data_IF_760417155306
#
_entry.id   IF_760417155306
#
_cell.length_a   1.000
_cell.length_b   1.000
_cell.length_c   1.000
_cell.angle_alpha   90.00
_cell.angle_beta   90.00
_cell.angle_gamma   90.00
#
_symmetry.space_group_name_H-M   'P 1'
#
loop_
_entity.id
_entity.type
_entity.pdbx_description
1 polymer ?
#
# COMPACT_ATOMS: atom_id res chain seq x y z
N UNK A 1 -21.31 20.95 -3.11
CA UNK A 1 -20.66 19.79 -4.11
C UNK A 1 -19.88 18.68 -3.27
N UNK A 2 -20.16 17.56 -2.88
CA UNK A 2 -19.05 16.97 -2.23
C UNK A 2 -18.15 16.13 -3.29
N UNK A 3 -17.28 16.01 -3.54
CA UNK A 3 -16.53 15.38 -4.13
C UNK A 3 -16.55 13.52 -4.16
N UNK A 4 -16.90 13.40 -5.38
CA UNK A 4 -17.31 11.74 -5.97
C UNK A 4 -15.85 11.12 -5.04
N UNK A 5 -16.35 10.08 -4.19
CA UNK A 5 -15.42 9.45 -3.56
C UNK A 5 -15.26 8.45 -4.02
N UNK A 6 -14.59 7.61 -4.60
CA UNK A 6 -14.17 6.02 -4.80
C UNK A 6 -14.78 5.29 -3.47
N UNK A 7 -15.22 4.00 -4.74
CA UNK A 7 -15.46 3.26 -3.23
C UNK A 7 -14.15 2.46 -2.04
N UNK A 8 -13.74 3.17 -1.09
CA UNK A 8 -13.10 2.71 -0.09
C UNK A 8 -11.86 4.18 -0.03
N UNK A 9 -11.73 4.00 2.00
CA UNK A 9 -10.35 5.23 1.56
C UNK A 9 -9.16 5.26 0.75
N UNK A 10 -8.51 5.96 0.82
CA UNK A 10 -7.08 6.01 0.11
C UNK A 10 -6.04 5.34 1.01
N UNK A 11 -5.50 4.00 0.89
CA UNK A 11 -4.80 3.28 1.15
C UNK A 11 -3.19 3.79 1.34
N UNK A 12 -2.98 4.58 2.24
CA UNK A 12 -1.40 5.25 2.15
C UNK A 12 -0.23 4.10 2.74
N UNK A 13 0.95 3.29 2.30
CA UNK A 13 1.68 2.45 2.50
C UNK A 13 2.79 3.60 3.22
N UNK A 14 3.32 3.97 4.78
CA UNK A 14 4.61 4.55 5.20
C UNK A 14 5.35 3.36 5.42
N UNK A 15 6.67 3.89 4.36
CA UNK A 15 7.41 2.90 4.14
C UNK A 15 8.84 2.99 4.57
N UNK A 16 9.82 2.27 4.79
CA UNK A 16 11.40 3.11 5.26
C UNK A 16 12.51 1.92 4.90
N UNK A 17 13.33 2.10 4.28
CA UNK A 17 14.70 1.30 3.70
C UNK A 17 15.52 0.75 5.00
N UNK A 18 15.01 1.09 6.26
CA UNK A 18 16.34 1.44 7.34
C UNK A 18 14.93 1.23 8.42
N UNK A 19 15.28 0.86 9.91
CA UNK A 19 14.67 0.79 11.14
C UNK A 19 15.22 2.45 11.32
N UNK A 20 14.83 3.15 12.55
CA UNK A 20 15.26 3.82 13.08
C UNK A 20 14.78 5.40 12.85
N UNK A 21 14.29 5.36 11.11
CA UNK A 21 14.23 6.71 10.64
C UNK A 21 13.14 7.11 11.19
N UNK A 22 12.06 6.64 12.49
CA UNK A 22 11.23 7.82 12.56
C UNK A 22 9.58 7.46 12.38
N UNK A 23 9.62 6.53 10.77
CA UNK A 23 8.72 6.41 10.01
C UNK A 23 7.16 6.12 11.10
N UNK A 24 7.67 5.21 12.15
CA UNK A 24 5.86 5.77 13.06
C UNK A 24 5.63 7.34 13.53
N UNK A 25 7.10 7.64 14.03
CA UNK A 25 6.67 9.36 14.33
C UNK A 25 5.82 10.22 13.38
N UNK A 26 6.73 10.09 12.07
CA UNK A 26 5.90 10.68 11.17
C UNK A 26 4.44 10.10 10.46
N UNK A 27 4.07 9.03 10.79
CA UNK A 27 3.12 7.97 10.55
C UNK A 27 1.64 9.21 11.76
N UNK A 28 2.06 9.04 12.54
CA UNK A 28 1.62 9.38 14.26
C UNK A 28 0.82 11.02 13.76
N UNK A 29 2.17 11.69 13.34
CA UNK A 29 1.70 13.24 13.21
C UNK A 29 1.27 13.44 12.14
N UNK A 30 1.49 12.64 10.86
CA UNK A 30 0.69 13.26 9.83
C UNK A 30 -0.74 12.91 10.28
N UNK A 31 -1.06 11.20 10.46
CA UNK A 31 -2.55 11.26 10.51
C UNK A 31 -3.24 12.42 11.49
N UNK A 32 -2.70 12.98 13.02
CA UNK A 32 -3.73 13.76 13.11
C UNK A 32 -3.33 14.75 12.58
N UNK A 33 -2.83 15.59 11.99
CA UNK A 33 -2.72 16.78 11.17
C UNK A 33 -3.51 16.66 10.11
N UNK A 34 -3.70 15.24 9.43
CA UNK A 34 -4.93 14.88 8.39
C UNK A 34 -6.05 14.99 9.11
N UNK A 35 -6.52 14.43 10.26
CA UNK A 35 -7.68 14.46 11.35
C UNK A 35 -7.80 16.26 11.47
N UNK A 36 -6.74 16.99 12.15
CA UNK A 36 -7.32 18.26 12.19
C UNK A 36 -7.23 19.29 10.81
N UNK A 37 -7.42 18.98 9.60
CA UNK A 37 -7.64 19.16 8.42
C UNK A 37 -9.28 18.66 7.82
N UNK A 38 -9.75 17.86 9.05
CA UNK A 38 -11.36 17.36 8.46
C UNK A 38 -11.40 16.13 7.42
N UNK A 39 -10.74 15.61 7.91
CA UNK A 39 -10.54 13.56 6.79
C UNK A 39 -10.74 13.07 8.15
N UNK A 40 -11.35 11.91 7.41
CA UNK A 40 -11.56 10.99 8.38
C UNK A 40 -10.82 9.80 8.30
N UNK A 41 -10.03 9.84 9.07
CA UNK A 41 -8.19 9.01 9.10
C UNK A 41 -8.09 7.23 10.16
N UNK A 42 -7.70 6.33 9.52
CA UNK A 42 -7.38 5.11 9.89
C UNK A 42 -5.78 5.19 9.88
N UNK A 43 -5.41 4.42 10.82
CA UNK A 43 -4.30 4.01 11.28
C UNK A 43 -3.91 2.37 11.39
N UNK A 44 -3.17 2.14 10.78
CA UNK A 44 -2.65 0.49 10.86
C UNK A 44 -1.31 0.25 11.16
N UNK A 45 -0.99 -0.07 12.06
CA UNK A 45 0.24 -0.02 12.98
C UNK A 45 0.67 -1.85 12.50
N UNK A 46 1.32 -1.78 11.11
CA UNK A 46 2.14 -2.94 10.76
C UNK A 46 3.35 -3.34 11.13
N UNK A 47 4.35 -2.53 12.42
CA UNK A 47 5.07 -2.99 12.47
C UNK A 47 5.25 -3.75 13.92
N UNK A 48 4.80 -4.99 13.57
CA UNK A 48 4.96 -6.14 14.54
C UNK A 48 5.61 -6.42 15.44
N UNK A 49 6.74 -6.08 15.19
CA UNK A 49 8.18 -6.16 16.23
C UNK A 49 8.42 -4.83 17.28
N UNK A 50 7.91 -4.00 16.83
CA UNK A 50 7.99 -2.86 17.30
C UNK A 50 7.07 -1.87 17.33
N UNK A 51 5.86 -2.49 17.63
CA UNK A 51 4.70 -1.03 17.16
C UNK A 51 4.78 -0.16 18.33
N UNK A 52 4.80 0.88 17.76
CA UNK A 52 4.70 2.60 18.50
C UNK A 52 3.56 3.36 18.43
N UNK A 53 2.55 2.88 17.60
CA UNK A 53 1.83 4.31 17.11
C UNK A 53 0.96 4.17 18.49
N UNK A 54 0.39 3.06 19.34
CA UNK A 54 -0.56 3.62 20.27
C UNK A 54 0.24 4.22 21.25
N UNK A 55 1.63 3.79 21.20
CA UNK A 55 1.97 4.21 22.71
C UNK A 55 1.78 5.96 22.16
N UNK A 56 2.79 6.63 21.09
CA UNK A 56 2.51 7.94 20.37
C UNK A 56 1.32 8.73 20.50
N UNK A 57 0.07 7.66 20.56
CA UNK A 57 -1.19 8.39 20.36
C UNK A 57 -2.13 8.39 21.74
N UNK A 58 -0.93 8.11 22.77
CA UNK A 58 -1.36 7.67 24.45
C UNK A 58 -2.93 6.74 24.51
N UNK A 59 -2.52 5.70 23.38
CA UNK A 59 -3.78 4.78 23.58
C UNK A 59 -2.97 3.69 24.24
N UNK A 60 -3.68 3.06 25.17
CA UNK A 60 -3.41 1.76 26.45
C UNK A 60 -3.35 0.77 25.67
N UNK A 61 -2.60 -0.15 25.72
CA UNK A 61 -2.50 -1.23 24.84
C UNK A 61 -3.63 -1.92 25.55
N UNK A 62 -4.82 -2.12 24.84
CA UNK A 62 -5.88 -3.29 25.70
C UNK A 62 -6.33 -3.94 24.28
N UNK A 63 -7.25 -5.28 24.66
CA UNK A 63 -7.99 -6.00 23.72
C UNK A 63 -8.87 -5.20 23.17
N UNK A 64 -9.39 -4.91 21.71
CA UNK A 64 -10.36 -4.15 20.69
C UNK A 64 -11.57 -4.95 21.59
N UNK A 65 -12.09 -3.62 21.53
CA UNK A 65 -13.90 -4.26 21.43
C UNK A 65 -14.32 -5.36 20.22
N UNK A 66 -15.37 -6.00 20.19
CA UNK A 66 -16.04 -6.78 18.85
C UNK A 66 -17.39 -5.45 19.34
N UNK A 67 -17.76 -5.09 18.22
CA UNK A 67 -18.91 -5.11 17.53
C UNK A 67 -20.02 -5.67 17.60
N UNK A 68 -21.44 -5.82 17.83
CA UNK A 68 -22.28 -6.76 17.62
C UNK A 68 -22.64 -7.41 16.06
N UNK A 69 -21.80 -6.93 14.73
CA UNK A 69 -21.45 -7.44 13.70
C UNK A 69 -20.31 -8.17 13.66
N UNK A 70 -19.69 -8.54 14.93
CA UNK A 70 -18.47 -9.13 15.17
C UNK A 70 -17.18 -8.60 14.21
N UNK A 71 -17.52 -7.26 13.90
CA UNK A 71 -15.80 -6.46 13.55
C UNK A 71 -15.38 -6.04 14.99
N UNK A 72 -14.34 -5.62 14.68
CA UNK A 72 -13.03 -5.01 15.51
C UNK A 72 -13.86 -3.93 15.87
N UNK A 73 -13.44 -3.21 16.70
CA UNK A 73 -13.75 -1.57 17.02
C UNK A 73 -12.02 -1.14 17.65
N UNK A 74 -11.70 0.04 16.54
CA UNK A 74 -10.42 0.51 16.66
C UNK A 74 -10.87 1.44 17.89
N UNK A 75 -9.07 1.62 18.13
CA UNK A 75 -9.59 2.66 19.30
C UNK A 75 -9.41 3.71 18.32
N UNK A 76 -9.89 5.00 19.41
CA UNK A 76 -9.87 6.24 19.03
C UNK A 76 -8.68 7.20 20.09
N UNK A 77 -8.13 7.59 19.15
CA UNK A 77 -7.22 8.86 19.87
C UNK A 77 -6.95 10.16 18.50
N UNK A 78 -6.61 11.63 19.56
CA UNK A 78 -6.37 12.17 18.46
C UNK A 78 -7.63 12.32 17.33
N UNK A 79 -8.71 12.00 17.10
CA UNK A 79 -9.45 11.86 16.10
C UNK A 79 -9.10 10.67 14.88
N UNK A 80 -8.40 10.05 15.37
CA UNK A 80 -7.73 9.01 14.51
C UNK A 80 -8.05 7.80 15.10
N UNK A 81 -8.57 6.60 13.83
CA UNK A 81 -8.96 5.40 14.34
C UNK A 81 -7.91 4.28 14.36
N UNK A 82 -6.80 3.49 15.19
CA UNK A 82 -6.29 2.75 15.18
C UNK A 82 -6.22 1.15 15.32
N UNK A 83 -5.47 0.50 14.43
CA UNK A 83 -5.66 -0.94 15.52
C UNK A 83 -4.07 -1.26 15.27
N UNK A 84 -3.24 -1.78 16.18
CA UNK A 84 -1.61 -2.21 16.43
C UNK A 84 -2.02 -3.44 16.44
N UNK A 85 -0.93 -4.54 16.70
CA UNK A 85 -0.51 -5.79 17.05
C UNK A 85 -0.46 -5.50 18.63
N UNK A 86 0.25 -4.65 18.85
CA UNK A 86 0.56 -4.33 20.19
C UNK A 86 -0.63 -4.20 21.28
N UNK A 87 -2.29 -4.00 20.75
CA UNK A 87 -3.81 -4.08 21.11
C UNK A 87 -4.29 -5.95 21.15
N UNK A 88 -3.41 -6.67 20.48
CA UNK A 88 -3.69 -8.16 20.01
C UNK A 88 -2.73 -9.48 21.52
N UNK A 89 -1.60 -8.48 21.49
CA UNK A 89 -0.96 -9.65 22.37
C UNK A 89 -0.83 -9.62 23.71
N UNK A 90 -1.20 -10.43 24.41
CA UNK A 90 -1.23 -10.06 26.23
C UNK A 90 0.50 -10.23 26.50
N UNK A 91 0.89 -8.85 27.35
CA UNK A 91 1.87 -8.47 27.73
C UNK A 91 3.67 -9.18 27.96
N UNK A 92 3.19 -10.66 27.74
CA UNK A 92 4.32 -11.31 28.19
C UNK A 92 4.59 -12.32 27.76
N UNK A 93 4.23 -12.78 26.64
CA UNK A 93 4.73 -13.49 25.45
C UNK A 93 5.76 -13.09 24.23
N UNK A 94 7.01 -13.37 23.97
CA UNK A 94 7.36 -13.24 22.95
C UNK A 94 6.36 -14.13 21.38
N UNK A 95 5.65 -13.46 20.95
CA UNK A 95 4.49 -14.28 20.14
C UNK A 95 5.39 -14.07 18.98
N UNK A 96 6.25 -15.39 19.01
CA UNK A 96 6.99 -15.41 17.23
C UNK A 96 6.04 -15.53 16.26
N UNK A 97 5.74 -14.17 15.95
CA UNK A 97 5.08 -14.36 14.63
C UNK A 97 5.32 -14.76 13.34
N UNK A 98 5.35 -16.13 12.92
CA UNK A 98 5.87 -16.48 12.03
C UNK A 98 5.28 -15.63 10.41
N UNK A 99 5.80 -15.52 9.57
CA UNK A 99 5.04 -14.75 8.22
C UNK A 99 4.20 -15.28 8.28
N UNK A 100 3.72 -16.07 7.90
CA UNK A 100 1.96 -16.28 7.35
C UNK A 100 0.91 -16.00 8.43
N UNK A 101 1.22 -15.65 9.28
CA UNK A 101 0.34 -15.21 10.78
C UNK A 101 0.45 -13.68 10.33
N UNK A 102 1.51 -12.92 10.58
CA UNK A 102 1.82 -11.50 10.39
C UNK A 102 0.24 -11.51 9.13
N UNK A 103 1.00 -11.74 7.64
CA UNK A 103 -0.31 -11.74 6.86
C UNK A 103 -1.93 -11.67 7.08
N UNK A 104 -2.23 -12.92 7.97
CA UNK A 104 -3.12 -13.06 8.38
C UNK A 104 -4.04 -11.78 9.26
N UNK A 105 -3.25 -11.23 9.76
CA UNK A 105 -3.19 -10.58 10.85
C UNK A 105 -3.49 -9.29 10.37
N UNK A 106 -2.61 -8.38 8.99
CA UNK A 106 -3.09 -7.77 8.29
C UNK A 106 -4.32 -7.36 7.56
N UNK A 107 -4.31 -8.46 7.27
CA UNK A 107 -5.88 -8.96 6.41
C UNK A 107 -6.92 -8.51 7.63
N UNK A 108 -7.06 -9.44 8.77
CA UNK A 108 -7.97 -8.78 9.61
C UNK A 108 -7.88 -7.70 9.81
N UNK A 109 -7.05 -6.31 10.25
CA UNK A 109 -6.85 -5.59 10.35
C UNK A 109 -7.25 -4.21 9.38
N UNK A 110 -7.56 -4.44 8.02
CA UNK A 110 -7.84 -4.03 7.13
C UNK A 110 -9.40 -4.36 6.69
N UNK A 111 -9.65 -5.81 6.84
CA UNK A 111 -10.88 -6.36 6.57
C UNK A 111 -11.92 -6.50 7.69
N UNK A 112 -12.04 -6.42 8.93
CA UNK A 112 -12.76 -7.16 9.93
C UNK A 112 -12.84 -5.92 11.04
N UNK A 113 -11.69 -5.06 11.08
CA UNK A 113 -11.75 -3.92 11.80
C UNK A 113 -12.84 -2.79 11.30
N UNK A 114 -14.12 -2.42 12.20
CA UNK A 114 -14.86 -1.57 12.25
C UNK A 114 -14.66 0.36 11.83
N UNK A 115 -14.36 0.25 10.61
CA UNK A 115 -13.64 1.87 9.92
C UNK A 115 -14.40 2.48 9.69
N UNK A 116 -15.81 2.44 9.69
CA UNK A 116 -16.84 3.08 9.16
C UNK A 116 -16.43 3.85 7.76
N UNK A 117 -16.68 4.88 7.56
CA UNK A 117 -16.08 6.01 6.27
C UNK A 117 -15.12 6.13 6.51
N UNK A 118 -14.46 6.50 5.87
CA UNK A 118 -12.73 7.18 6.25
C UNK A 118 -12.13 7.63 4.70
N UNK A 119 -11.26 8.44 4.35
CA UNK A 119 -10.71 9.33 3.37
C UNK A 119 -9.48 8.95 3.28
N UNK A 120 -8.86 8.36 4.17
CA UNK A 120 -7.96 7.94 4.20
C UNK A 120 -7.60 7.34 5.46
N UNK A 121 -6.48 5.83 4.83
CA UNK A 121 -6.09 4.88 5.86
C UNK A 121 -4.55 4.90 5.48
N UNK A 122 -3.98 4.62 7.11
CA UNK A 122 -2.24 4.73 6.70
C UNK A 122 -1.85 3.68 6.84
N UNK A 123 -0.92 3.17 6.75
CA UNK A 123 -0.67 1.41 6.96
C UNK A 123 1.44 1.85 7.25
N UNK A 124 1.67 1.78 8.99
CA UNK A 124 2.78 1.88 8.96
C UNK A 124 3.20 0.47 9.11
N UNK A 125 3.71 0.65 7.70
CA UNK A 125 4.73 -1.01 7.19
C UNK A 125 6.11 -1.07 8.63
N UNK A 126 6.68 -2.37 8.69
CA UNK A 126 7.74 -2.40 9.34
C UNK A 126 8.75 -2.24 8.64
N UNK A 127 10.21 -2.03 8.91
CA UNK A 127 11.17 -1.63 8.21
C UNK A 127 11.95 -2.54 7.92
N UNK A 128 12.66 -1.82 6.63
CA UNK A 128 13.16 -2.79 5.48
C UNK A 128 12.43 -3.21 4.53
N UNK A 129 12.83 -4.06 3.58
CA UNK A 129 12.06 -4.36 2.15
C UNK A 129 11.72 -6.05 2.00
N UNK A 130 11.84 -6.47 3.24
CA UNK A 130 11.58 -8.01 3.45
C UNK A 130 9.45 -8.33 2.82
N UNK A 131 9.46 -9.63 3.37
CA UNK A 131 8.07 -10.58 2.21
C UNK A 131 6.95 -9.73 3.12
N UNK A 132 7.15 -9.13 4.12
CA UNK A 132 5.85 -8.81 5.10
C UNK A 132 5.25 -7.47 3.96
N UNK A 133 5.95 -6.12 3.57
CA UNK A 133 5.94 -5.27 2.84
C UNK A 133 5.11 -5.81 1.66
N UNK A 134 5.59 -6.89 0.65
CA UNK A 134 5.43 -7.41 -0.51
C UNK A 134 4.07 -7.85 0.17
N UNK A 135 3.45 -8.56 0.64
CA UNK A 135 2.32 -9.63 1.02
C UNK A 135 1.51 -8.49 1.49
N UNK A 136 1.88 -7.45 1.88
CA UNK A 136 0.16 -6.32 1.97
C UNK A 136 0.45 -5.16 0.79
N UNK A 137 1.41 -5.17 -0.13
CA UNK A 137 0.93 -4.50 -1.21
C UNK A 137 0.15 -5.60 -2.14
N UNK A 138 0.64 -7.00 -2.52
CA UNK A 138 -0.18 -7.61 -2.79
C UNK A 138 -1.93 -7.94 -2.29
N UNK A 139 -2.08 -8.07 -0.98
CA UNK A 139 -3.00 -8.62 -0.63
C UNK A 139 -4.06 -7.16 -0.52
N UNK A 140 -3.69 -6.05 -0.96
CA UNK A 140 -4.59 -4.64 -0.61
C UNK A 140 -4.31 -4.17 -1.86
N UNK A 141 -5.23 -3.24 -2.70
CA UNK A 141 -4.90 -2.03 -3.48
C UNK A 141 -4.37 -0.20 -2.84
N UNK A 142 -3.17 -0.70 -2.94
CA UNK A 142 -2.57 0.58 -2.01
C UNK A 142 -2.41 1.28 -2.67
N UNK A 143 -3.22 3.04 -2.89
CA UNK A 143 -3.23 3.96 -3.32
C UNK A 143 -2.05 4.35 -3.66
N UNK A 144 -1.28 4.51 -2.58
CA UNK A 144 0.19 4.92 -2.87
C UNK A 144 1.17 4.32 -1.25
N UNK A 145 2.44 4.91 -1.85
CA UNK A 145 3.46 4.75 -0.87
C UNK A 145 4.11 6.02 -0.36
N UNK A 146 4.64 6.03 0.50
CA UNK A 146 5.42 7.43 1.21
C UNK A 146 6.67 6.94 1.63
N UNK A 147 8.09 6.91 1.34
CA UNK A 147 9.38 6.86 1.68
C UNK A 147 9.60 7.90 2.39
N UNK A 148 10.02 7.30 3.65
CA UNK A 148 10.98 8.33 4.62
C UNK A 148 12.24 7.74 5.05
N UNK A 149 12.83 8.78 5.13
CA UNK A 149 14.51 8.74 4.39
C UNK A 149 15.02 9.32 5.85
N UNK A 150 16.31 9.49 6.15
CA UNK A 150 17.38 10.60 6.76
C UNK A 150 18.40 11.02 5.66
N UNK A 151 18.50 12.37 6.06
CA UNK A 151 19.73 12.78 5.48
C UNK A 151 21.05 12.10 5.05
N UNK A 152 21.15 10.94 5.77
CA UNK A 152 22.48 10.35 5.78
C UNK A 152 22.38 8.95 4.97
N UNK A 153 20.97 8.84 4.69
CA UNK A 153 20.61 8.22 3.47
C UNK A 153 21.53 8.08 2.14
N UNK A 154 22.49 8.27 2.38
CA UNK A 154 23.44 8.23 1.00
C UNK A 154 23.44 7.13 0.11
N UNK A 155 23.12 5.99 0.55
CA UNK A 155 23.23 5.04 -0.29
C UNK A 155 21.82 5.20 -1.09
N UNK A 156 21.73 5.53 -2.38
CA UNK A 156 20.40 5.49 -3.32
C UNK A 156 19.85 3.82 -3.01
N UNK A 157 21.03 2.52 -2.78
CA UNK A 157 20.86 1.28 -2.69
C UNK A 157 20.16 0.82 -1.92
N UNK A 158 19.60 1.83 -0.59
CA UNK A 158 18.95 1.39 0.50
C UNK A 158 17.21 1.74 0.21
N UNK A 159 17.72 3.24 -0.60
CA UNK A 159 16.55 3.62 -0.91
C UNK A 159 15.59 2.90 -2.12
N UNK A 160 16.46 2.82 -3.01
CA UNK A 160 15.80 1.74 -4.32
C UNK A 160 15.53 0.33 -3.94
N UNK A 161 15.98 -0.36 -2.66
CA UNK A 161 15.86 -1.58 -2.68
C UNK A 161 13.76 -1.38 -1.87
N UNK A 162 13.53 -0.60 -1.36
CA UNK A 162 12.80 -0.12 -0.93
C UNK A 162 11.49 -0.23 -2.09
N UNK A 163 11.80 0.52 -2.65
CA UNK A 163 10.70 1.52 -3.90
C UNK A 163 10.76 0.26 -4.60
N UNK A 164 11.93 -0.39 -5.27
CA UNK A 164 11.69 -1.68 -6.49
C UNK A 164 10.62 -2.52 -5.73
N UNK A 165 10.79 -2.62 -4.14
CA UNK A 165 9.63 -4.21 -4.53
C UNK A 165 7.79 -3.30 -4.64
N UNK A 166 7.44 -1.85 -4.28
CA UNK A 166 6.34 -0.92 -4.68
C UNK A 166 6.07 -0.67 -6.33
N UNK A 167 7.46 -0.57 -6.60
CA UNK A 167 7.71 -0.89 -8.53
C UNK A 167 6.79 -2.29 -8.64
N UNK A 168 7.22 -3.12 -8.37
CA UNK A 168 6.98 -4.63 -8.67
C UNK A 168 5.38 -4.95 -8.47
N UNK A 169 4.97 -4.27 -7.60
CA UNK A 169 3.20 -4.71 -7.30
C UNK A 169 2.58 -2.95 -8.00
N UNK A 170 3.43 -1.99 -8.64
CA UNK A 170 2.87 -1.40 -9.49
C UNK A 170 1.65 -0.47 -8.60
N UNK A 171 2.21 -0.01 -6.86
CA UNK A 171 2.03 1.16 -6.27
C UNK A 171 2.79 2.03 -5.91
N UNK A 172 2.22 3.21 -6.78
CA UNK A 172 2.43 4.49 -6.87
C UNK A 172 3.48 5.40 -5.72
N UNK A 173 4.37 5.93 -5.78
CA UNK A 173 5.23 6.04 -4.52
C UNK A 173 5.04 8.19 -5.33
N UNK A 174 4.36 8.24 -3.59
CA UNK A 174 3.67 9.49 -3.67
C UNK A 174 4.59 10.35 -3.72
N UNK A 175 6.01 10.22 -2.70
CA UNK A 175 6.79 10.89 -2.64
C UNK A 175 7.92 10.62 -1.57
N UNK A 176 9.38 11.47 -1.46
CA UNK A 176 10.10 11.31 0.13
C UNK A 176 9.87 12.21 0.94
N UNK A 177 10.26 11.84 2.24
CA UNK A 177 9.72 12.40 3.33
C UNK A 177 11.23 12.74 3.78
N UNK A 178 12.05 13.53 4.11
CA UNK A 178 13.50 13.65 4.43
C UNK A 178 13.20 13.35 6.35
N UNK A 179 13.02 12.85 7.13
CA UNK A 179 12.96 12.88 8.39
C UNK A 179 14.45 13.03 9.22
N UNK A 180 14.40 13.92 10.36
CA UNK A 180 15.50 13.87 10.79
C UNK A 180 16.47 15.35 10.67
N UNK A 181 16.02 16.24 9.68
CA UNK A 181 17.13 16.58 8.92
C UNK A 181 17.15 18.43 9.40
N UNK A 182 18.09 18.33 9.93
CA UNK A 182 18.69 19.72 10.76
C UNK A 182 18.06 19.27 11.88
N UNK A 183 17.82 20.32 13.07
CA UNK A 183 17.64 19.87 14.25
C UNK A 183 17.47 21.91 14.83
N UNK A 184 16.33 21.83 15.46
CA UNK A 184 15.31 22.71 15.77
C UNK A 184 15.68 23.13 17.19
N UNK A 185 16.66 25.02 17.46
CA UNK A 185 17.26 25.12 18.52
C UNK A 185 16.27 25.19 19.34
N UNK A 186 15.67 24.76 20.78
CA UNK A 186 15.14 24.81 21.65
C UNK A 186 14.24 26.07 22.08
N UNK A 187 15.43 26.80 22.32
CA UNK A 187 15.77 28.40 22.62
C UNK A 187 14.71 29.33 21.63
N UNK A 188 15.22 29.17 20.52
CA UNK A 188 15.10 30.21 19.38
C UNK A 188 14.05 29.86 18.16
N UNK A 189 13.72 28.28 18.11
CA UNK A 189 13.47 27.85 17.03
C UNK A 189 14.33 27.99 15.86
N UNK A 190 15.33 27.99 15.70
CA UNK A 190 16.40 28.58 14.29
C UNK A 190 16.59 26.73 13.90
N UNK A 191 16.33 26.09 12.99
CA UNK A 191 16.50 24.81 12.41
C UNK A 191 18.18 25.40 11.93
N UNK A 192 19.14 24.56 12.47
CA UNK A 192 20.04 24.33 11.96
C UNK A 192 20.93 23.53 11.76
N UNK A 193 21.34 23.25 10.50
CA UNK A 193 21.67 21.53 9.54
C UNK A 193 23.05 21.00 10.23
N UNK A 194 23.00 20.12 10.99
CA UNK A 194 24.49 19.56 11.82
C UNK A 194 24.69 18.00 10.76
N UNK A 195 24.26 17.77 10.04
CA UNK A 195 24.37 16.65 8.68
C UNK A 195 24.53 17.95 7.12
N UNK A 196 24.77 16.93 6.43
CA UNK A 196 24.53 16.58 5.23
C UNK A 196 23.20 17.37 4.65
N UNK A 197 23.30 18.33 3.63
CA UNK A 197 21.59 18.33 3.53
C UNK A 197 20.91 17.70 2.38
N UNK A 198 19.93 17.18 2.18
CA UNK A 198 19.11 17.23 0.23
C UNK A 198 19.49 15.83 0.04
N UNK A 199 19.42 15.28 0.80
CA UNK A 199 19.75 13.00 0.63
C UNK A 199 18.43 12.63 0.12
N UNK A 200 17.42 13.21 0.84
CA UNK A 200 16.11 13.16 0.59
C UNK A 200 14.78 13.49 -0.94
N UNK A 201 16.19 15.10 -1.48
CA UNK A 201 15.52 15.73 -1.77
C UNK A 201 16.15 15.61 -3.64
N UNK A 202 17.53 14.64 -3.31
CA UNK A 202 18.42 13.90 -4.44
C UNK A 202 17.64 12.84 -4.45
N UNK A 203 17.21 11.68 -3.80
CA UNK A 203 16.35 10.68 -4.07
C UNK A 203 15.16 10.77 -4.92
N UNK A 204 13.63 12.00 -4.48
CA UNK A 204 12.87 12.23 -4.85
C UNK A 204 13.64 12.70 -6.41
N UNK A 205 14.43 13.36 -6.31
CA UNK A 205 14.78 14.04 -8.20
C UNK A 205 15.30 12.81 -8.74
N UNK A 206 16.05 12.09 -8.91
CA UNK A 206 16.61 10.65 -9.49
C UNK A 206 15.23 9.66 -9.64
N UNK A 207 14.74 9.01 -8.44
CA UNK A 207 13.00 8.52 -9.13
C UNK A 207 11.99 9.23 -9.68
N UNK A 208 12.04 10.63 -9.93
CA UNK A 208 11.01 11.07 -10.63
C UNK A 208 9.94 11.43 -9.77
N UNK A 209 9.69 11.37 -8.30
CA UNK A 209 8.68 11.13 -7.30
C UNK A 209 8.59 12.76 -6.59
N UNK A 210 7.86 13.01 -6.21
CA UNK A 210 7.54 14.23 -5.26
C UNK A 210 8.97 14.07 -3.97
N UNK A 211 8.85 15.26 -4.08
CA UNK A 211 9.77 15.63 -2.59
C UNK A 211 8.65 16.08 -1.64
N UNK A 212 8.23 15.60 -0.50
CA UNK A 212 7.03 15.71 0.14
C UNK A 212 7.52 16.83 1.49
N UNK A 213 8.88 16.67 1.50
CA UNK A 213 8.87 17.98 3.09
C UNK A 213 10.36 16.96 3.66
N UNK A 214 10.96 17.70 4.52
CA UNK A 214 11.41 17.75 5.69
C UNK A 214 11.25 17.90 7.17
N UNK A 215 11.43 17.23 7.86
CA UNK A 215 11.36 17.40 9.47
C UNK A 215 12.28 17.20 9.82
N UNK A 216 12.84 18.65 11.04
CA UNK A 216 13.70 18.88 11.73
C UNK A 216 14.13 17.58 12.84
N UNK A 217 14.70 17.71 13.34
CA UNK A 217 15.19 16.84 14.69
C UNK A 217 14.65 18.14 15.84
N UNK A 218 13.59 17.33 16.63
CA UNK A 218 12.72 18.96 17.43
C UNK A 218 12.79 18.24 18.71
N UNK A 219 13.04 18.68 19.19
CA UNK A 219 13.06 17.57 21.04
C UNK A 219 11.50 17.52 21.37
N UNK A 220 10.86 18.66 21.08
CA UNK A 220 9.29 18.82 21.00
C UNK A 220 8.74 17.21 21.02
N UNK A 221 9.66 16.63 19.64
CA UNK A 221 9.06 15.99 19.12
C UNK A 221 9.21 14.43 19.87
N UNK A 222 10.03 14.19 20.61
CA UNK A 222 10.35 13.36 21.35
C UNK A 222 9.98 13.12 22.75
N UNK A 223 9.63 14.51 23.10
CA UNK A 223 8.85 14.51 24.91
C UNK A 223 7.29 14.12 24.40
N UNK A 224 6.95 14.67 23.04
CA UNK A 224 5.62 14.48 22.75
C UNK A 224 4.64 13.12 22.73
N UNK A 225 5.88 12.44 21.65
CA UNK A 225 5.87 11.17 21.53
C UNK A 225 5.95 10.43 22.76
N UNK A 226 6.65 10.33 23.82
CA UNK A 226 6.61 9.54 24.89
C UNK A 226 5.42 9.74 26.00
N UNK A 227 4.99 11.03 25.97
CA UNK A 227 3.58 11.46 26.80
C UNK A 227 2.72 10.92 25.95
N UNK A 228 2.76 10.28 24.99
CA UNK A 228 1.45 10.31 23.78
C UNK A 228 0.70 11.92 23.45
N UNK A 229 1.44 12.73 23.00
CA UNK A 229 0.25 13.85 22.25
C UNK A 229 1.36 14.22 21.17
N UNK A 230 0.42 13.95 20.52
CA UNK A 230 1.55 14.25 19.03
C UNK A 230 1.79 15.60 18.71
N UNK A 231 3.04 15.89 19.06
CA UNK A 231 3.84 17.54 18.30
C UNK A 231 2.52 18.52 17.61
N UNK A 232 2.02 18.10 16.62
CA UNK A 232 1.36 18.72 15.89
C UNK A 232 0.29 19.26 16.50
N UNK A 233 -0.52 18.72 17.69
CA UNK A 233 -1.28 19.66 18.38
C UNK A 233 -0.89 19.61 19.83
N UNK A 234 0.15 19.47 20.18
CA UNK A 234 1.28 19.72 21.40
C UNK A 234 1.84 20.93 21.51
N UNK A 235 2.62 20.82 20.61
CA UNK A 235 3.68 21.95 20.09
C UNK A 235 3.46 22.55 18.68
N UNK A 236 2.06 23.22 18.60
CA UNK A 236 1.36 23.53 17.27
C UNK A 236 2.65 24.71 16.11
N UNK A 237 2.86 25.43 16.87
CA UNK A 237 3.71 26.31 16.31
C UNK A 237 5.51 25.90 16.15
N UNK A 238 5.87 24.50 16.80
CA UNK A 238 7.31 23.71 16.67
C UNK A 238 7.43 23.49 15.08
N UNK A 239 8.89 24.21 14.41
CA UNK A 239 9.01 23.99 13.27
C UNK A 239 8.62 22.40 12.43
N UNK A 240 9.13 20.94 13.74
CA UNK A 240 8.55 20.45 13.00
C UNK A 240 7.03 19.78 12.80
N UNK A 241 5.97 20.41 13.75
CA UNK A 241 4.55 20.61 13.49
C UNK A 241 4.43 20.97 12.49
N UNK A 242 4.98 22.22 11.83
CA UNK A 242 4.95 22.70 10.40
C UNK A 242 5.09 22.31 9.24
N UNK A 243 6.02 21.42 9.56
CA UNK A 243 6.55 20.14 8.93
C UNK A 243 5.36 19.63 8.11
N UNK A 244 5.44 18.45 9.35
CA UNK A 244 4.16 17.28 9.28
C UNK A 244 2.78 17.76 9.09
N UNK A 245 2.20 19.21 8.87
CA UNK A 245 0.98 20.21 8.41
C UNK A 245 0.94 20.04 6.91
N UNK A 246 2.61 20.99 6.70
CA UNK A 246 2.53 20.67 5.02
C UNK A 246 2.66 19.30 4.28
N UNK A 247 2.97 18.18 5.14
CA UNK A 247 3.57 17.25 4.39
C UNK A 247 1.78 16.60 4.02
N UNK A 248 1.14 16.59 5.51
CA UNK A 248 -0.05 16.16 5.52
C UNK A 248 -0.93 17.14 4.58
N UNK A 249 -0.99 18.09 4.12
CA UNK A 249 -1.69 18.99 2.81
C UNK A 249 -1.14 18.32 1.84
N UNK A 250 0.30 18.68 1.79
CA UNK A 250 0.61 17.81 -0.11
C UNK A 250 0.29 16.13 0.01
N UNK A 251 0.00 15.34 1.16
CA UNK A 251 -0.47 14.60 0.81
C UNK A 251 -2.29 14.16 0.86
N UNK A 252 -2.87 14.84 1.40
CA UNK A 252 -4.04 15.36 1.09
C UNK A 252 -4.95 15.92 -0.27
N UNK A 253 -3.89 16.43 -0.81
CA UNK A 253 -3.89 17.17 -2.02
C UNK A 253 -3.62 16.54 -3.33
N UNK A 254 -1.99 15.86 -3.25
CA UNK A 254 -1.18 14.55 -4.15
C UNK A 254 -2.17 12.99 -3.85
N UNK A 255 -2.34 12.47 -5.37
CA UNK A 255 -2.36 11.32 -5.57
C UNK A 255 -4.04 10.85 -5.62
N UNK A 256 -5.17 11.33 -6.54
CA UNK A 256 -5.22 10.87 -7.33
C UNK A 256 -4.65 9.20 -7.60
N UNK A 257 -5.17 7.87 -7.38
CA UNK A 257 -4.03 6.81 -7.82
C UNK A 257 -3.70 7.42 -8.88
N UNK A 258 -2.86 7.14 -10.20
CA UNK A 258 -2.78 6.19 -11.61
C UNK A 258 -3.62 5.59 -11.98
N UNK A 259 -4.82 6.17 -12.98
CA UNK A 259 -5.54 5.87 -13.14
C UNK A 259 -5.84 4.46 -13.69
N UNK A 260 -6.90 3.71 -13.57
CA UNK A 260 -7.24 2.24 -14.10
C UNK A 260 -8.31 1.85 -12.98
N UNK A 261 -8.57 0.57 -13.40
CA UNK A 261 -9.49 0.01 -12.87
C UNK A 261 -10.30 -0.22 -11.08
N UNK A 262 -11.14 0.13 -10.72
CA UNK A 262 -11.58 0.13 -9.31
C UNK A 262 -11.28 -1.21 -8.79
N UNK A 263 -10.10 -0.81 -7.31
CA UNK A 263 -9.95 -2.65 -7.18
C UNK A 263 -9.85 -1.96 -4.86
N UNK A 264 -10.35 -3.19 -4.27
CA UNK A 264 -10.55 -4.79 -4.86
C UNK A 264 -11.71 -4.67 -5.50
N UNK A 265 -11.67 -6.05 -6.50
CA UNK A 265 -12.99 -6.46 -7.07
C UNK A 265 -12.94 -7.85 -7.14
N UNK A 266 -14.05 -8.52 -7.38
CA UNK A 266 -14.37 -10.04 -7.56
C UNK A 266 -15.46 -10.17 -8.44
N UNK A 267 -15.07 -10.73 -10.19
CA UNK A 267 -15.89 -10.59 -10.86
C UNK A 267 -16.43 -11.90 -11.14
N UNK A 268 -17.44 -12.18 -11.17
CA UNK A 268 -18.23 -13.49 -11.10
C UNK A 268 -18.50 -13.91 -12.83
N UNK A 269 -17.37 -14.27 -13.49
CA UNK A 269 -18.30 -14.29 -15.24
C UNK A 269 -19.20 -15.07 -14.96
N UNK A 270 -20.29 -15.72 -15.04
CA UNK A 270 -21.54 -16.73 -15.23
C UNK A 270 -22.50 -16.00 -14.90
N UNK A 271 -21.96 -15.14 -13.62
CA UNK A 271 -23.31 -14.06 -13.56
C UNK A 271 -23.39 -12.67 -13.57
N UNK A 272 -22.02 -12.19 -13.99
CA UNK A 272 -21.90 -10.99 -14.30
C UNK A 272 -21.66 -9.89 -13.13
N UNK A 273 -21.88 -10.67 -11.77
CA UNK A 273 -21.83 -9.86 -10.71
C UNK A 273 -20.24 -9.28 -10.26
N UNK A 274 -20.16 -8.65 -9.55
CA UNK A 274 -19.24 -8.13 -9.47
C UNK A 274 -17.91 -7.10 -10.21
N UNK A 275 -18.25 -7.05 -11.51
CA UNK A 275 -17.31 -6.34 -12.62
C UNK A 275 -16.94 -4.91 -12.12
N UNK A 276 -16.07 -4.92 -12.21
CA UNK A 276 -15.56 -3.32 -12.00
C UNK A 276 -15.69 -2.26 -12.87
N UNK A 277 -16.23 -0.74 -12.83
CA UNK A 277 -16.30 -0.37 -13.52
C UNK A 277 -15.36 0.05 -14.86
N UNK A 278 -15.05 1.07 -15.47
CA UNK A 278 -14.38 1.14 -16.67
C UNK A 278 -13.72 2.61 -15.75
N UNK A 279 -12.00 2.50 -15.88
CA UNK A 279 -11.87 3.85 -15.15
C UNK A 279 -11.62 4.99 -16.14
N UNK A 280 -11.70 5.61 -16.04
CA UNK A 280 -11.80 7.55 -16.11
C UNK A 280 -10.63 7.60 -16.43
N UNK A 281 -10.52 7.59 -17.93
CA UNK A 281 -9.28 8.00 -18.41
C UNK A 281 -8.08 8.79 -18.03
N UNK A 282 -6.66 9.13 -17.56
CA UNK A 282 -5.67 9.84 -17.17
C UNK A 282 -4.83 9.95 -18.23
N UNK A 283 -4.54 11.03 -18.60
CA UNK A 283 -3.28 11.69 -19.28
C UNK A 283 -1.77 11.09 -19.07
N UNK A 284 -1.74 10.77 -17.62
CA UNK A 284 -0.48 10.29 -17.00
C UNK A 284 -0.48 9.12 -16.82
N UNK A 285 -1.40 8.00 -16.84
CA UNK A 285 -1.23 6.22 -16.69
C UNK A 285 -0.30 5.72 -17.36
N UNK A 286 0.62 4.77 -16.86
CA UNK A 286 1.57 3.98 -17.70
C UNK A 286 0.93 3.22 -18.44
N UNK A 287 0.99 2.81 -19.62
CA UNK A 287 0.21 2.30 -20.74
C UNK A 287 0.22 0.40 -20.47
N UNK A 288 0.57 0.26 -19.43
CA UNK A 288 -0.07 -1.59 -18.81
C UNK A 288 -0.85 -1.03 -17.99
N UNK A 289 -1.47 0.04 -17.80
CA UNK A 289 -2.34 0.22 -16.39
C UNK A 289 -3.29 -0.14 -17.34
N UNK A 290 -4.53 -1.16 -16.72
CA UNK A 290 -5.34 -1.81 -17.39
C UNK A 290 -7.13 -0.76 -16.79
N UNK A 291 -7.43 -0.05 -17.63
CA UNK A 291 -8.87 0.66 -17.94
C UNK A 291 -9.71 0.09 -17.65
N UNK A 292 -9.96 -0.65 -18.60
CA UNK A 292 -11.07 -1.57 -18.35
C UNK A 292 -11.27 -3.52 -19.13
N UNK A 293 -11.86 -4.02 -18.40
CA UNK A 293 -12.06 -5.45 -18.78
C UNK A 293 -13.10 -5.81 -19.19
N UNK A 294 -13.34 -7.02 -20.31
CA UNK A 294 -14.76 -7.09 -20.86
C UNK A 294 -14.34 -8.91 -20.64
N UNK A 295 -15.33 -9.64 -20.89
CA UNK A 295 -15.36 -10.98 -20.92
C UNK A 295 -16.52 -11.62 -22.14
N UNK A 296 -16.17 -12.15 -22.97
CA UNK A 296 -17.08 -12.92 -24.19
C UNK A 296 -16.62 -14.11 -24.49
N UNK A 297 -17.11 -14.60 -25.18
CA UNK A 297 -17.25 -16.39 -26.20
C UNK A 297 -15.74 -16.36 -26.95
N UNK A 298 -14.90 -15.30 -27.15
CA UNK A 298 -13.71 -15.93 -27.56
C UNK A 298 -12.80 -15.23 -26.62
N UNK A 299 -13.09 -14.95 -24.73
CA UNK A 299 -12.36 -14.66 -24.68
C UNK A 299 -11.93 -13.23 -23.18
N UNK A 300 -11.25 -13.31 -22.53
CA UNK A 300 -11.18 -11.94 -21.92
C UNK A 300 -10.38 -11.11 -22.87
N UNK A 301 -11.28 -9.57 -22.53
CA UNK A 301 -10.64 -8.36 -23.42
C UNK A 301 -10.25 -7.54 -22.31
N UNK A 302 -9.29 -7.15 -22.41
CA UNK A 302 -8.25 -5.94 -21.72
C UNK A 302 -7.99 -4.65 -22.09
N UNK A 303 -8.40 -3.67 -21.48
CA UNK A 303 -8.70 -2.35 -22.45
C UNK A 303 -7.44 -1.51 -21.51
N UNK A 304 -6.46 -1.14 -21.89
CA UNK A 304 -5.47 -0.27 -21.58
C UNK A 304 -5.53 1.20 -21.71
N UNK A 305 -4.63 1.74 -20.74
CA UNK A 305 -4.75 2.92 -20.78
C UNK A 305 -4.06 4.18 -21.47
N UNK A 306 -3.28 3.32 -22.65
CA UNK A 306 -2.84 3.78 -23.74
C UNK A 306 -3.83 3.73 -25.41
N UNK A 307 -4.89 3.21 -24.44
CA UNK A 307 -5.81 2.80 -26.06
C UNK A 307 -5.74 1.32 -26.47
N UNK A 308 -5.22 0.63 -26.32
CA UNK A 308 -4.93 -0.51 -26.56
C UNK A 308 -6.19 -1.65 -26.07
N UNK A 309 -6.88 -2.50 -27.35
CA UNK A 309 -7.04 -3.25 -26.89
C UNK A 309 -6.68 -4.79 -26.91
N UNK A 310 -6.98 -5.36 -26.17
CA UNK A 310 -6.30 -6.58 -26.23
C UNK A 310 -7.50 -7.98 -26.24
N UNK A 311 -7.43 -8.77 -26.58
CA UNK A 311 -8.45 -10.48 -26.38
C UNK A 311 -7.08 -11.18 -26.08
N UNK A 312 -7.62 -11.90 -25.37
CA UNK A 312 -6.54 -13.23 -24.94
C UNK A 312 -7.86 -14.53 -24.90
N UNK A 313 -7.41 -15.60 -25.61
CA UNK A 313 -8.13 -16.74 -24.97
C UNK A 313 -8.27 -17.45 -23.65
N UNK A 314 -9.38 -18.46 -23.41
CA UNK A 314 -9.05 -18.27 -21.75
C UNK A 314 -8.47 -19.34 -21.50
N UNK A 315 -8.23 -20.41 -22.65
CA UNK A 315 -7.27 -21.29 -22.56
C UNK A 315 -5.41 -20.85 -22.67
N UNK A 316 -5.52 -19.52 -23.75
CA UNK A 316 -4.03 -19.18 -23.72
C UNK A 316 -3.91 -18.56 -22.48
N UNK A 317 -4.48 -18.05 -21.57
CA UNK A 317 -4.25 -17.76 -20.11
C UNK A 317 -4.03 -18.80 -19.05
N UNK A 318 -4.67 -19.68 -19.32
CA UNK A 318 -4.81 -21.02 -18.40
C UNK A 318 -3.20 -21.70 -18.56
N UNK A 319 -3.10 -21.94 -19.98
CA UNK A 319 -1.87 -22.54 -20.50
C UNK A 319 -0.57 -21.52 -20.15
N UNK A 320 -0.40 -19.65 -20.12
CA UNK A 320 0.27 -18.72 -19.71
C UNK A 320 0.29 -18.94 -17.97
N UNK A 321 -0.08 -19.46 -17.58
CA UNK A 321 -0.09 -19.81 -15.80
C UNK A 321 1.32 -19.85 -15.53
N UNK A 322 1.59 -18.79 -14.51
CA UNK A 322 2.67 -18.79 -13.92
C UNK A 322 2.96 -19.18 -12.22
N UNK A 323 1.57 -20.06 -11.29
CA UNK A 323 1.53 -20.07 -10.37
C UNK A 323 2.57 -21.36 -9.75
N UNK A 324 2.82 -21.60 -8.50
CA UNK A 324 3.54 -22.56 -8.20
C UNK A 324 3.09 -24.18 -8.30
N UNK A 325 1.84 -23.77 -8.84
CA UNK A 325 1.26 -25.31 -9.32
C UNK A 325 1.04 -25.14 -11.17
N UNK A 326 1.82 -24.65 -11.47
CA UNK A 326 2.22 -25.16 -13.36
C UNK A 326 3.50 -24.64 -13.38
N UNK A 327 4.11 -23.97 -12.87
CA UNK A 327 5.84 -23.63 -12.65
C UNK A 327 6.68 -24.48 -11.48
N UNK A 328 7.02 -25.10 -11.65
CA UNK A 328 8.25 -25.04 -10.48
C UNK A 328 9.58 -23.97 -9.77
N UNK A 329 8.96 -23.83 -8.48
CA UNK A 329 9.99 -21.95 -8.23
C UNK A 329 11.38 -22.17 -8.47
N UNK A 330 12.07 -23.40 -8.35
CA UNK A 330 13.68 -23.42 -8.27
C UNK A 330 13.88 -23.41 -10.04
N UNK A 331 13.29 -24.11 -10.80
CA UNK A 331 13.81 -24.41 -12.15
C UNK A 331 13.18 -23.77 -13.15
N UNK A 332 12.07 -23.21 -12.97
CA UNK A 332 11.08 -22.38 -13.46
C UNK A 332 10.31 -23.22 -14.50
N UNK A 333 10.57 -24.20 -14.74
CA UNK A 333 10.38 -25.44 -15.42
C UNK A 333 8.67 -25.38 -15.58
N UNK A 334 7.80 -25.75 -16.64
CA UNK A 334 6.62 -25.86 -17.05
C UNK A 334 6.30 -27.45 -16.10
N UNK A 335 5.30 -27.18 -15.18
CA UNK A 335 4.80 -28.57 -14.81
C UNK A 335 3.36 -28.86 -15.32
N UNK A 336 2.78 -27.84 -15.64
CA UNK A 336 1.15 -27.48 -16.45
C UNK A 336 2.06 -28.89 -17.92
N UNK A 337 1.13 -29.85 -17.90
CA UNK A 337 0.92 -30.01 -19.31
C UNK A 337 -0.02 -30.05 -19.97
N UNK A 338 0.59 -29.12 -21.24
CA UNK A 338 -1.07 -28.46 -22.02
C UNK A 338 -2.05 -29.50 -23.08
N UNK A 339 -1.57 -30.62 -22.69
CA UNK A 339 -2.60 -31.99 -23.73
C UNK A 339 -4.02 -31.78 -22.29
N UNK A 340 -3.50 -31.68 -21.35
CA UNK A 340 -4.46 -32.08 -20.67
C UNK A 340 -5.25 -30.71 -19.81
N UNK A 341 -5.14 -29.83 -20.56
CA UNK A 341 -5.70 -28.40 -20.36
C UNK A 341 -6.71 -28.47 -21.36
N UNK A 342 -8.17 -28.51 -21.03
CA UNK A 342 -9.64 -28.35 -22.44
C UNK A 342 -9.47 -27.55 -23.33
N UNK A 343 -10.00 -27.98 -24.03
CA UNK A 343 -10.22 -27.08 -24.96
C UNK A 343 -11.35 -26.04 -25.15
N UNK A 344 -12.20 -26.37 -24.48
CA UNK A 344 -13.17 -25.75 -23.51
C UNK A 344 -13.32 -25.12 -22.48
N UNK A 345 -12.02 -24.80 -22.18
CA UNK A 345 -12.23 -24.48 -20.80
C UNK A 345 -12.75 -23.20 -20.73
N UNK A 346 -13.43 -22.59 -19.75
CA UNK A 346 -13.64 -21.04 -19.02
C UNK A 346 -13.01 -20.64 -18.10
N UNK A 347 -12.69 -19.10 -18.43
CA UNK A 347 -12.68 -18.14 -16.95
C UNK A 347 -13.78 -18.47 -16.07
N UNK A 348 -13.81 -18.73 -14.61
CA UNK A 348 -15.12 -18.72 -14.00
C UNK A 348 -15.20 -17.53 -13.30
N UNK A 349 -14.33 -16.66 -12.73
CA UNK A 349 -14.08 -15.63 -12.04
C UNK A 349 -12.45 -15.00 -12.08
N UNK A 350 -12.57 -13.65 -12.25
CA UNK A 350 -11.30 -12.80 -12.06
C UNK A 350 -11.95 -11.77 -10.54
N UNK A 351 -10.46 -11.89 -10.18
CA UNK A 351 -10.21 -11.04 -8.93
C UNK A 351 -9.01 -10.06 -9.03
N UNK A 352 -8.85 -8.83 -8.52
CA UNK A 352 -7.65 -7.94 -8.32
C UNK A 352 -6.70 -8.39 -7.30
N UNK A 353 -5.61 -8.79 -7.52
CA UNK A 353 -4.35 -8.70 -6.78
C UNK A 353 -3.51 -7.37 -6.69
N UNK A 354 -3.94 -6.57 -5.63
CA UNK A 354 -3.24 -5.08 -5.37
C UNK A 354 -3.57 -4.21 -6.46
N UNK A 355 -2.97 -3.74 -7.10
CA UNK A 355 -3.40 -2.93 -8.45
C UNK A 355 -2.43 -3.23 -9.51
N UNK A 356 -1.97 -4.41 -9.30
CA UNK A 356 -0.78 -5.09 -10.18
C UNK A 356 -1.36 -6.27 -11.08
N UNK A 357 -2.16 -7.34 -10.31
CA UNK A 357 -2.20 -7.94 -11.63
C UNK A 357 -3.79 -8.63 -11.20
N UNK A 358 -4.10 -9.55 -12.02
CA UNK A 358 -5.43 -10.42 -11.52
C UNK A 358 -5.08 -11.59 -11.53
N UNK A 359 -6.00 -12.17 -10.59
CA UNK A 359 -6.00 -13.58 -10.23
C UNK A 359 -7.28 -14.22 -10.84
N UNK A 360 -7.33 -15.53 -11.61
CA UNK A 360 -8.09 -15.85 -12.60
C UNK A 360 -8.52 -17.63 -11.88
N UNK A 361 -9.73 -17.73 -12.17
CA UNK A 361 -10.27 -19.22 -11.60
C UNK A 361 -10.52 -19.36 -13.35
N UNK A 362 -10.56 -21.16 -13.07
CA UNK A 362 -10.67 -21.75 -14.64
C UNK A 362 -11.57 -23.04 -14.28
N UNK A 363 -12.73 -23.20 -15.50
CA UNK A 363 -13.59 -24.48 -15.39
C UNK A 363 -12.34 -25.83 -14.74
N UNK A 364 -11.49 -26.18 -14.94
CA UNK A 364 -10.95 -27.30 -14.73
C UNK A 364 -10.56 -27.12 -13.37
N UNK A 365 -10.97 -26.28 -12.13
CA UNK A 365 -10.99 -26.19 -10.89
C UNK A 365 -9.82 -25.54 -10.58
N UNK A 366 -9.30 -25.26 -11.57
CA UNK A 366 -7.50 -24.20 -11.28
C UNK A 366 -8.01 -22.76 -10.93
N UNK A 367 -7.78 -22.17 -9.52
CA UNK A 367 -8.13 -21.19 -8.89
C UNK A 367 -6.93 -20.00 -8.34
N UNK A 368 -5.63 -20.38 -8.47
CA UNK A 368 -4.10 -20.23 -7.89
C UNK A 368 -3.77 -19.29 -9.16
N UNK A 369 -4.32 -18.81 -10.25
CA UNK A 369 -3.37 -18.28 -10.97
C UNK A 369 -3.52 -16.87 -11.11
N UNK A 370 -2.15 -16.36 -11.72
CA UNK A 370 -1.72 -14.57 -11.02
C UNK A 370 -1.16 -14.50 -12.11
N UNK A 371 -1.61 -12.79 -12.99
CA UNK A 371 -1.64 -12.26 -14.16
C UNK A 371 -1.10 -11.07 -14.24
N UNK A 372 0.62 -10.78 -14.21
CA UNK A 372 0.87 -9.45 -13.76
C UNK A 372 0.13 -8.64 -15.31
N UNK A 373 -0.50 -7.35 -14.76
CA UNK A 373 -0.65 -6.54 -15.88
C UNK A 373 0.41 -6.39 -16.98
N UNK A 374 1.76 -6.17 -16.58
CA UNK A 374 2.83 -6.21 -17.34
C UNK A 374 2.78 -7.41 -17.97
N UNK A 375 2.12 -8.66 -17.49
CA UNK A 375 2.68 -9.70 -18.28
C UNK A 375 1.24 -10.35 -19.31
N UNK A 376 0.54 -9.98 -18.87
CA UNK A 376 -0.66 -9.73 -19.97
C UNK A 376 -0.39 -8.90 -20.84
N UNK A 377 -0.18 -7.79 -20.84
CA UNK A 377 0.24 -6.55 -21.61
C UNK A 377 1.38 -6.68 -22.31
N UNK A 378 2.40 -7.55 -21.84
CA UNK A 378 3.41 -8.25 -23.31
C UNK A 378 2.76 -9.65 -23.64
N UNK A 379 1.72 -10.35 -23.23
CA UNK A 379 1.27 -11.03 -24.48
C UNK A 379 0.58 -9.99 -25.64
N UNK A 380 0.46 -9.34 -25.42
CA UNK A 380 0.47 -8.75 -27.10
C UNK A 380 1.07 -8.78 -28.21
N UNK A 381 0.91 -9.79 -29.01
CA UNK A 381 1.47 -9.70 -29.93
C UNK A 381 2.33 -11.30 -30.46
N UNK A 382 1.76 -11.94 -28.91
CA UNK A 382 2.24 -13.72 -29.69
C UNK A 382 1.38 -14.32 -30.52
N UNK A 383 1.62 -14.23 -31.41
CA UNK A 383 1.18 -15.87 -32.42
C UNK A 383 1.44 -16.74 -31.13
N UNK A 384 0.89 -17.28 -30.48
CA UNK A 384 0.87 -18.47 -29.78
C UNK A 384 1.19 -19.70 -31.38
N UNK A 385 2.36 -19.92 -31.72
CA UNK A 385 2.42 -20.80 -32.27
C UNK A 385 1.45 -22.05 -32.14
N UNK A 386 0.49 -22.80 -32.77
CA UNK A 386 -0.37 -23.75 -33.02
C UNK A 386 0.96 -24.79 -32.65
N UNK A 387 0.84 -25.61 -31.52
CA UNK A 387 1.51 -26.78 -30.96
C UNK A 387 0.69 -27.65 -31.12
#
# INVERSE_FOLDING_TARGET
>A
MQPDHPAGPRMIAISSGKGGVGKSTVTANIAVAMADAGLSVGVVDADIYGPSIPRMLGIRARKPAMSPDQKIVPALAHGVKVISMAMLTDDDAPAILRGPMVAKYLQMFIRQVDWGDLDVLLLDLPPGTGDIQLTLAQAFPLSGAVVVSTPQDVSLKIARRGLRMMEQVNVPILGVIENMSGFTCPGCGTVTHIFHEGGGEAIARELGVAFLGKVPLDPDVVDCGDDGRPVVRAAPESPAAEAYRAIAAALAEGARAPGGIATPFVWSIPEGAGKPAPARGTTEAPPDCLSALDHDNAGLVLHWADGTEQRLADRDLRLACRCAQCRDEMTSARILDPARVPLDLRITRIWSIGNYALGMAFSDGHDTGIYTFKALYAMQGLELEDV
#
